data_IF_861101290670
#
_entry.id   IF_861101290670
#
_cell.length_a   1.000
_cell.length_b   1.000
_cell.length_c   1.000
_cell.angle_alpha   90.00
_cell.angle_beta   90.00
_cell.angle_gamma   90.00
#
_symmetry.space_group_name_H-M   'P 1'
#
loop_
_entity.id
_entity.type
_entity.pdbx_description
1 polymer ?
#
# COMPACT_ATOMS: atom_id res chain seq x y z
N UNK A 1 10.87 -33.49 14.16
CA UNK A 1 11.63 -32.37 13.40
C UNK A 1 10.27 -31.91 12.34
N UNK A 2 10.03 -30.43 12.11
CA UNK A 2 8.92 -30.33 12.14
C UNK A 2 7.69 -30.33 10.79
N UNK A 3 8.74 -31.17 9.39
CA UNK A 3 8.58 -31.58 7.98
C UNK A 3 7.45 -30.26 7.27
N UNK A 4 7.81 -28.87 7.71
CA UNK A 4 7.67 -28.31 6.88
C UNK A 4 8.74 -27.95 5.20
N UNK A 5 8.25 -27.87 4.58
CA UNK A 5 8.49 -27.79 3.17
C UNK A 5 9.06 -26.03 2.30
N UNK A 6 9.33 -25.28 1.71
CA UNK A 6 9.06 -24.26 1.52
C UNK A 6 8.93 -24.13 -0.39
N UNK A 7 7.58 -23.08 -0.32
CA UNK A 7 7.57 -23.27 -1.52
C UNK A 7 8.20 -22.39 -2.61
N UNK A 8 9.03 -22.37 -3.07
CA UNK A 8 10.00 -21.74 -3.92
C UNK A 8 9.51 -20.82 -4.88
N UNK A 9 8.57 -21.17 -5.33
CA UNK A 9 7.91 -20.50 -6.80
C UNK A 9 7.07 -19.09 -5.96
N UNK A 10 6.61 -18.72 -4.35
CA UNK A 10 6.45 -17.88 -4.33
C UNK A 10 7.40 -17.35 -3.22
N UNK A 11 8.92 -17.57 -2.88
CA UNK A 11 9.54 -16.96 -2.03
C UNK A 11 10.57 -16.12 -3.22
N UNK A 12 10.56 -15.05 -2.87
CA UNK A 12 11.73 -13.73 -3.42
C UNK A 12 12.09 -13.45 -2.12
N UNK A 13 13.45 -13.04 -2.28
CA UNK A 13 14.11 -12.38 -1.57
C UNK A 13 14.53 -10.34 -1.71
N UNK A 14 15.14 -10.16 -0.81
CA UNK A 14 15.25 -8.69 -1.18
C UNK A 14 16.52 -8.32 0.32
N UNK A 15 17.29 -7.60 -0.53
CA UNK A 15 18.51 -6.81 0.29
C UNK A 15 18.91 -5.42 0.10
N UNK A 16 18.99 -4.80 1.57
CA UNK A 16 19.40 -3.53 1.26
C UNK A 16 21.14 -2.89 1.08
N UNK A 17 21.86 -4.07 0.67
CA UNK A 17 23.03 -3.71 0.87
C UNK A 17 23.67 -3.63 -0.44
N UNK A 18 24.74 -2.44 -0.58
CA UNK A 18 24.90 -1.74 -2.00
C UNK A 18 26.25 -2.72 -2.74
N UNK A 19 26.35 -4.19 -2.00
CA UNK A 19 27.31 -4.99 -2.28
C UNK A 19 26.84 -6.14 -3.79
N UNK A 20 28.05 -6.49 -3.94
CA UNK A 20 27.59 -7.14 -5.79
C UNK A 20 26.30 -8.13 -5.30
N UNK A 21 25.87 -8.22 -6.19
CA UNK A 21 24.46 -9.45 -6.04
C UNK A 21 25.14 -11.00 -5.88
N UNK A 22 24.63 -11.32 -4.60
CA UNK A 22 25.12 -12.66 -4.32
C UNK A 22 23.72 -13.01 -4.72
N UNK A 23 23.86 -14.56 -4.96
CA UNK A 23 22.56 -15.26 -6.02
C UNK A 23 22.43 -16.55 -4.55
N UNK A 24 21.25 -16.05 -4.07
CA UNK A 24 20.40 -17.58 -2.87
C UNK A 24 20.04 -18.49 -3.26
N UNK A 25 20.64 -19.86 -3.65
CA UNK A 25 19.95 -21.07 -3.85
C UNK A 25 19.06 -22.53 -2.86
N UNK A 26 18.32 -22.42 -2.75
CA UNK A 26 17.45 -23.46 -2.32
C UNK A 26 17.57 -24.58 -3.08
N UNK A 27 18.16 -25.96 -3.19
CA UNK A 27 18.30 -27.30 -3.64
C UNK A 27 18.71 -27.03 -5.23
N UNK A 28 19.39 -26.19 -5.03
CA UNK A 28 20.12 -25.34 -6.75
C UNK A 28 19.04 -24.94 -7.45
N UNK A 29 18.19 -24.45 -6.79
CA UNK A 29 17.20 -23.42 -7.41
C UNK A 29 17.61 -22.09 -6.72
N UNK A 30 17.71 -21.39 -7.78
CA UNK A 30 17.96 -19.95 -7.97
C UNK A 30 16.56 -18.84 -7.40
N UNK A 31 16.57 -18.15 -5.95
CA UNK A 31 15.12 -17.39 -5.96
C UNK A 31 15.43 -15.89 -6.17
N UNK A 32 14.47 -15.78 -6.75
CA UNK A 32 14.32 -14.44 -7.18
C UNK A 32 14.61 -13.29 -6.18
N UNK A 33 15.55 -12.52 -6.79
CA UNK A 33 15.88 -11.06 -5.93
C UNK A 33 14.65 -9.81 -6.46
N UNK A 34 14.22 -9.12 -5.71
CA UNK A 34 13.54 -8.33 -5.61
C UNK A 34 13.57 -7.09 -5.45
N UNK A 35 13.45 -5.67 -5.90
CA UNK A 35 13.51 -4.70 -5.32
C UNK A 35 12.79 -3.99 -4.59
N UNK A 36 11.44 -4.38 -4.96
CA UNK A 36 10.63 -4.15 -3.67
C UNK A 36 9.57 -4.92 -3.12
N UNK A 37 9.80 -5.47 -1.88
CA UNK A 37 8.91 -6.59 -1.49
C UNK A 37 7.52 -6.23 -0.71
N UNK A 38 6.74 -7.31 -0.95
CA UNK A 38 5.15 -6.89 -0.06
C UNK A 38 5.10 -8.12 1.03
N UNK A 39 5.27 -7.15 2.28
CA UNK A 39 5.11 -8.16 3.56
C UNK A 39 3.64 -7.56 4.12
N UNK A 40 2.71 -8.52 4.94
CA UNK A 40 1.70 -8.33 5.19
C UNK A 40 1.24 -7.28 4.64
N UNK A 41 1.03 -7.02 3.23
CA UNK A 41 0.21 -5.77 2.66
C UNK A 41 0.99 -4.76 2.69
N UNK A 42 2.08 -4.00 3.34
CA UNK A 42 2.94 -3.28 3.23
C UNK A 42 4.08 -3.39 2.17
N UNK A 43 4.39 -2.33 1.11
CA UNK A 43 5.96 -2.43 0.12
C UNK A 43 6.76 -1.98 0.69
N UNK A 44 8.07 -3.03 0.63
CA UNK A 44 9.40 -2.27 1.42
C UNK A 44 10.27 -2.27 0.15
N UNK A 45 10.70 -1.11 0.20
CA UNK A 45 12.01 -1.22 -1.10
C UNK A 45 13.44 -1.03 -0.48
N UNK A 46 13.86 -1.45 -1.80
CA UNK A 46 15.47 -1.67 -0.81
C UNK A 46 16.39 -0.71 -0.90
N UNK A 47 16.33 -0.05 -1.30
CA UNK A 47 16.32 1.82 -0.76
C UNK A 47 15.82 2.30 -0.05
N UNK A 48 15.25 1.69 0.71
CA UNK A 48 14.33 2.28 2.06
C UNK A 48 13.25 3.37 1.36
N UNK A 49 12.74 3.80 0.02
CA UNK A 49 12.19 4.41 -0.28
C UNK A 49 10.65 3.95 0.44
N UNK A 50 9.54 5.00 0.34
CA UNK A 50 8.47 4.74 0.84
C UNK A 50 7.45 5.32 -0.30
N UNK A 51 8.01 5.53 -1.61
CA UNK A 51 7.29 5.97 -2.74
C UNK A 51 6.58 4.98 -3.37
N UNK A 52 6.84 3.81 -3.42
CA UNK A 52 5.94 2.42 -3.14
C UNK A 52 5.43 2.06 -2.61
N UNK A 53 4.92 2.54 -1.01
CA UNK A 53 4.28 2.01 -0.40
C UNK A 53 2.80 3.17 -0.21
N UNK A 54 3.25 4.69 -0.62
CA UNK A 54 2.43 5.73 -0.50
C UNK A 54 1.57 5.42 -1.78
N UNK A 55 2.14 4.69 -3.02
CA UNK A 55 1.39 4.57 -4.05
C UNK A 55 0.60 3.92 -3.68
N UNK A 56 0.96 2.06 -3.20
CA UNK A 56 -0.02 1.33 -2.99
C UNK A 56 -1.03 1.49 -2.44
N UNK A 57 -1.34 2.10 -1.27
CA UNK A 57 -2.18 3.34 -0.06
C UNK A 57 -2.82 3.87 -0.63
N UNK A 58 -2.47 4.55 -1.68
CA UNK A 58 -3.58 5.92 -2.15
C UNK A 58 -4.57 4.97 -3.20
N UNK A 59 -3.60 3.98 -4.07
CA UNK A 59 -4.34 3.68 -4.86
C UNK A 59 -5.12 2.42 -4.51
N UNK A 60 -5.19 1.93 -3.06
CA UNK A 60 -6.39 1.00 -2.33
C UNK A 60 -6.98 1.90 -1.63
N UNK A 61 -7.09 3.17 -1.09
CA UNK A 61 -7.95 4.20 -1.30
C UNK A 61 -9.28 4.62 -1.82
N UNK A 62 -8.31 5.13 -3.14
CA UNK A 62 -9.20 5.48 -4.20
C UNK A 62 -10.43 3.94 -5.10
N UNK A 63 -9.97 2.72 -4.68
CA UNK A 63 -10.95 1.82 -4.68
C UNK A 63 -12.45 2.48 -4.16
N UNK A 64 -12.71 3.33 -3.53
CA UNK A 64 -13.63 3.90 -2.61
C UNK A 64 -14.43 4.12 -4.48
N UNK A 65 -13.89 4.51 -5.55
CA UNK A 65 -14.65 5.14 -6.57
C UNK A 65 -15.78 3.83 -7.36
N UNK A 66 -15.54 2.66 -6.31
CA UNK A 66 -16.53 1.60 -6.68
C UNK A 66 -17.85 1.33 -5.81
N UNK A 67 -17.79 2.34 -5.09
CA UNK A 67 -18.99 2.94 -4.01
C UNK A 67 -19.45 4.42 -4.09
N UNK A 68 -19.34 4.84 -5.60
CA UNK A 68 -20.03 6.01 -5.90
C UNK A 68 -21.95 6.45 -6.04
N UNK A 69 -21.93 5.13 -6.22
CA UNK A 69 -23.79 5.12 -5.90
C UNK A 69 -23.83 5.36 -4.15
N UNK A 70 -23.46 5.44 -3.23
CA UNK A 70 -23.18 5.84 -2.08
C UNK A 70 -22.55 7.41 -1.83
N UNK A 71 -21.18 7.67 -2.26
CA UNK A 71 -20.80 8.66 -1.90
C UNK A 71 -21.21 9.48 -2.98
N UNK A 72 -21.55 9.78 -3.86
CA UNK A 72 -21.81 10.68 -4.77
C UNK A 72 -23.33 10.53 -4.91
N UNK A 73 -23.87 10.07 -4.28
CA UNK A 73 -25.73 9.72 -4.53
C UNK A 73 -26.15 11.06 -3.40
N UNK A 74 -27.30 12.01 -4.04
CA UNK A 74 -27.58 13.49 -3.37
C UNK A 74 -28.54 13.18 -2.49
N UNK A 75 -29.11 12.10 -2.19
CA UNK A 75 -30.15 11.10 -1.39
C UNK A 75 -29.56 11.02 -0.03
N UNK A 76 -28.26 10.96 -0.16
CA UNK A 76 -27.91 9.95 0.77
C UNK A 76 -27.03 11.09 1.92
N UNK A 77 -27.79 10.78 3.28
CA UNK A 77 -27.01 11.66 4.19
C UNK A 77 -25.43 11.98 4.53
N UNK A 78 -24.88 13.38 4.30
CA UNK A 78 -23.66 13.75 4.40
C UNK A 78 -22.86 13.24 5.99
N UNK A 79 -23.63 13.10 6.83
CA UNK A 79 -23.23 12.54 7.78
C UNK A 79 -22.68 10.90 7.95
N UNK A 80 -23.53 10.47 6.85
CA UNK A 80 -23.19 9.12 6.38
C UNK A 80 -21.80 8.67 5.75
N UNK A 81 -21.58 9.60 4.78
CA UNK A 81 -20.73 9.67 3.46
C UNK A 81 -19.40 10.05 4.64
N UNK A 82 -19.12 10.63 5.30
CA UNK A 82 -18.59 11.37 6.64
C UNK A 82 -18.27 10.02 7.42
N UNK A 83 -18.96 9.19 7.73
CA UNK A 83 -18.24 8.68 8.61
C UNK A 83 -17.95 6.87 7.81
N UNK A 84 -18.17 6.60 6.52
CA UNK A 84 -17.67 5.84 5.59
C UNK A 84 -16.70 6.48 4.84
N UNK A 85 -15.98 7.78 5.07
CA UNK A 85 -14.56 7.87 4.56
C UNK A 85 -13.59 7.34 6.08
N UNK A 86 -14.20 8.52 7.06
CA UNK A 86 -13.53 8.08 8.34
C UNK A 86 -13.25 6.51 8.82
N UNK A 87 -14.37 5.45 8.83
CA UNK A 87 -14.55 3.97 8.87
C UNK A 87 -13.71 3.37 7.86
N UNK A 88 -13.63 3.67 6.46
CA UNK A 88 -12.99 2.56 5.60
C UNK A 88 -11.87 3.47 4.93
N UNK A 89 -12.36 4.35 4.28
CA UNK A 89 -10.97 5.17 2.98
C UNK A 89 -10.09 6.16 3.64
N UNK A 90 -10.18 6.51 5.19
CA UNK A 90 -8.92 6.87 5.90
C UNK A 90 -8.42 6.19 6.38
N UNK A 91 -8.44 4.84 6.98
CA UNK A 91 -7.49 4.01 7.25
C UNK A 91 -7.21 3.15 6.27
N UNK A 92 -7.61 2.69 5.30
CA UNK A 92 -6.81 2.70 3.68
C UNK A 92 -5.97 2.84 3.43
N UNK A 93 -5.98 4.42 3.31
CA UNK A 93 -4.91 5.51 2.82
C UNK A 93 -3.86 4.92 4.07
N UNK A 94 -4.16 5.72 4.62
CA UNK A 94 -2.95 5.36 6.53
C UNK A 94 -2.23 4.31 7.29
N UNK A 95 -3.31 2.77 6.31
CA UNK A 95 -2.38 1.77 7.14
C UNK A 95 -1.09 1.55 6.94
N UNK A 96 -0.57 1.40 8.03
CA UNK A 96 1.74 1.30 8.14
C UNK A 96 2.04 3.05 8.36
N UNK A 97 1.05 4.05 8.63
CA UNK A 97 1.63 5.35 8.37
C UNK A 97 2.41 4.90 9.79
N UNK A 98 2.39 4.69 10.66
CA UNK A 98 3.19 4.58 11.70
C UNK A 98 4.46 4.44 11.92
N UNK A 99 4.95 4.01 10.83
CA UNK A 99 6.69 3.98 10.69
C UNK A 99 7.04 4.84 9.33
N UNK A 100 6.08 5.62 8.51
CA UNK A 100 6.11 6.99 7.94
C UNK A 100 6.97 8.00 8.17
N UNK A 101 7.82 7.95 7.80
CA UNK A 101 8.90 9.12 7.83
C UNK A 101 7.62 10.82 7.29
N UNK A 102 7.21 11.77 7.98
CA UNK A 102 6.22 12.57 7.78
C UNK A 102 7.13 13.62 6.62
N UNK A 103 7.45 13.25 5.65
CA UNK A 103 7.63 14.04 4.66
C UNK A 103 6.79 14.82 4.10
N UNK A 104 6.84 16.01 3.50
CA UNK A 104 6.22 17.01 2.80
C UNK A 104 5.52 16.31 1.37
N UNK A 105 6.32 15.21 0.91
CA UNK A 105 6.34 14.02 -0.69
C UNK A 105 4.50 13.33 0.47
N UNK A 106 4.76 12.89 1.22
CA UNK A 106 3.78 12.06 1.64
C UNK A 106 2.76 12.52 2.03
N UNK A 107 2.56 14.07 2.72
CA UNK A 107 1.67 14.69 2.97
C UNK A 107 0.63 15.21 1.66
N UNK A 108 1.38 15.71 0.39
CA UNK A 108 0.89 16.13 -0.24
C UNK A 108 0.51 15.06 -1.08
N UNK A 109 0.95 13.59 -1.13
CA UNK A 109 0.12 11.94 -1.84
C UNK A 109 -1.32 12.34 -1.41
N UNK A 110 -1.27 11.93 -0.07
CA UNK A 110 -2.55 11.89 0.76
C UNK A 110 -3.47 13.07 0.95
N UNK A 111 -3.30 14.22 0.67
CA UNK A 111 -3.88 15.44 0.55
C UNK A 111 -4.39 15.44 -0.84
N UNK A 112 -3.74 15.32 -2.16
CA UNK A 112 -4.34 15.25 -3.47
C UNK A 112 -5.62 13.47 -3.22
N UNK A 113 -5.00 13.02 -2.82
CA UNK A 113 -6.12 11.63 -2.40
C UNK A 113 -7.30 12.08 -2.19
N UNK A 114 -7.05 12.87 -0.85
CA UNK A 114 -8.48 13.18 -0.05
C UNK A 114 -9.17 14.20 -0.62
N UNK A 115 -8.32 15.35 -1.26
CA UNK A 115 -8.96 16.35 -1.86
C UNK A 115 -9.44 16.12 -3.61
N UNK A 116 -9.71 14.99 -3.80
CA UNK A 116 -10.13 14.39 -5.01
C UNK A 116 -11.10 13.48 -4.97
N UNK A 117 -11.20 13.14 -3.75
CA UNK A 117 -12.20 12.20 -3.14
C UNK A 117 -13.54 13.36 -3.09
N UNK A 118 -13.34 14.09 -2.30
CA UNK A 118 -13.91 15.71 -1.53
C UNK A 118 -14.76 16.48 -2.82
N UNK A 119 -14.12 16.49 -3.69
CA UNK A 119 -14.70 17.18 -4.94
C UNK A 119 -15.86 16.39 -5.60
N UNK A 120 -15.27 15.22 -6.20
CA UNK A 120 -16.21 14.30 -6.52
C UNK A 120 -17.67 13.48 -5.73
N UNK A 121 -17.36 14.05 -4.49
CA UNK A 121 -18.55 13.17 -3.51
C UNK A 121 -19.64 14.84 -3.29
N UNK A 122 -19.19 15.73 -3.27
CA UNK A 122 -19.62 17.22 -3.47
C UNK A 122 -20.69 17.43 -4.58
N UNK A 123 -20.40 16.94 -6.27
CA UNK A 123 -21.17 16.82 -7.13
C UNK A 123 -22.67 16.36 -7.05
#
# INVERSE_FOLDING_TARGET
MFGLRLNVKKTEYLTTDSSEPGSIKINGTELTRTTTFKYLGSAIACDGGLGFETNSRVNAALKWRSMTGVLCDKNIPERLKSKIYRTVIRPVAIYGAECWPTTKEVEARLNVMETKMLRWTAE
#
